data_IF_762119973104
#
_entry.id   IF_762119973104
#
_cell.length_a   1.000
_cell.length_b   1.000
_cell.length_c   1.000
_cell.angle_alpha   90.00
_cell.angle_beta   90.00
_cell.angle_gamma   90.00
#
_symmetry.space_group_name_H-M   'P 1'
#
loop_
_entity.id
_entity.type
_entity.pdbx_description
1 polymer ?
#
# COMPACT_ATOMS: atom_id res chain seq x y z
N UNK A 1 -4.18 -59.84 -31.92
CA UNK A 1 -4.16 -60.16 -30.58
C UNK A 1 -2.57 -59.56 -29.97
N UNK A 2 -2.16 -58.76 -29.22
CA UNK A 2 -1.39 -58.37 -28.12
C UNK A 2 -0.75 -57.55 -27.67
N UNK A 3 -1.68 -57.12 -26.71
CA UNK A 3 -0.77 -56.23 -25.58
C UNK A 3 -0.48 -54.67 -25.80
N UNK A 4 -1.71 -53.53 -25.30
CA UNK A 4 -2.70 -53.42 -24.37
C UNK A 4 -1.29 -53.69 -22.89
N UNK A 5 -0.42 -52.97 -23.05
CA UNK A 5 0.33 -52.55 -21.55
C UNK A 5 0.98 -51.18 -21.99
N UNK A 6 0.73 -49.68 -21.87
CA UNK A 6 1.40 -49.06 -21.59
C UNK A 6 0.36 -47.73 -21.46
N UNK A 7 -0.80 -48.54 -20.60
CA UNK A 7 -1.88 -47.57 -19.81
C UNK A 7 -0.52 -47.27 -18.34
N UNK A 8 -0.92 -46.13 -17.95
CA UNK A 8 -0.74 -45.63 -16.50
C UNK A 8 0.59 -45.20 -16.04
N UNK A 9 1.36 -44.32 -17.63
CA UNK A 9 2.53 -43.65 -17.12
C UNK A 9 1.96 -41.69 -17.95
N UNK A 10 1.89 -41.13 -16.86
CA UNK A 10 1.63 -39.67 -16.64
C UNK A 10 0.18 -39.13 -16.41
N UNK A 11 -0.43 -39.94 -15.61
CA UNK A 11 -1.68 -39.08 -15.26
C UNK A 11 -0.69 -38.09 -13.74
N UNK A 12 -0.68 -36.88 -14.53
CA UNK A 12 0.53 -35.83 -13.59
C UNK A 12 0.39 -34.61 -13.98
N UNK A 13 -0.39 -34.32 -15.08
CA UNK A 13 -0.36 -32.50 -15.22
C UNK A 13 -1.27 -32.46 -14.11
N UNK A 14 -0.45 -31.81 -12.74
CA UNK A 14 -0.80 -30.88 -12.42
C UNK A 14 -1.64 -29.37 -12.83
N UNK A 15 -2.88 -29.26 -12.74
CA UNK A 15 -3.50 -28.11 -12.94
C UNK A 15 -3.01 -27.67 -11.44
N UNK A 16 -1.98 -26.20 -12.03
CA UNK A 16 -1.15 -24.92 -10.90
C UNK A 16 -2.21 -24.23 -11.59
N UNK A 17 -3.31 -24.51 -10.77
CA UNK A 17 -4.61 -23.44 -10.65
C UNK A 17 -3.53 -22.25 -9.57
N UNK A 18 -3.36 -21.10 -10.86
CA UNK A 18 -3.16 -20.09 -10.36
C UNK A 18 -4.21 -19.26 -9.40
N UNK A 19 -3.54 -19.15 -8.36
CA UNK A 19 -4.36 -18.83 -6.99
C UNK A 19 -4.77 -16.97 -7.62
N UNK A 20 -5.92 -16.99 -7.81
CA UNK A 20 -6.61 -15.91 -8.58
C UNK A 20 -6.49 -14.89 -7.55
N UNK A 21 -5.74 -13.89 -7.19
CA UNK A 21 -5.99 -12.86 -6.51
C UNK A 21 -6.52 -11.66 -6.90
N UNK A 22 -7.70 -11.90 -5.58
CA UNK A 22 -8.61 -10.85 -5.78
C UNK A 22 -8.36 -9.36 -5.17
N UNK A 23 -8.94 -8.46 -6.00
CA UNK A 23 -8.67 -6.82 -5.15
C UNK A 23 -10.29 -6.45 -5.12
N UNK A 24 -10.43 -5.35 -4.06
CA UNK A 24 -11.58 -4.48 -4.36
C UNK A 24 -10.68 -3.03 -4.68
N UNK A 25 -11.72 -2.36 -5.44
CA UNK A 25 -11.72 -0.99 -5.67
C UNK A 25 -11.73 -0.24 -4.48
N UNK A 26 -10.96 0.85 -4.11
CA UNK A 26 -11.12 2.04 -2.63
C UNK A 26 -11.74 3.16 -3.22
N UNK A 27 -12.10 3.59 -4.46
CA UNK A 27 -12.59 4.46 -5.13
C UNK A 27 -12.88 4.27 -6.31
N UNK A 28 -13.80 5.62 -6.73
CA UNK A 28 -14.54 4.86 -8.61
C UNK A 28 -12.66 5.14 -9.13
N UNK A 29 -12.71 4.21 -10.88
CA UNK A 29 -11.37 4.39 -11.74
C UNK A 29 -11.80 3.76 -12.56
N UNK A 30 -11.28 4.58 -13.31
CA UNK A 30 -11.42 4.15 -14.70
C UNK A 30 -10.59 3.04 -15.46
N UNK A 31 -11.24 2.08 -16.02
CA UNK A 31 -10.65 0.85 -16.60
C UNK A 31 -9.79 1.06 -17.81
N UNK A 32 -8.57 1.36 -18.06
CA UNK A 32 -7.66 1.62 -19.29
C UNK A 32 -7.64 0.50 -20.20
N UNK A 33 -7.66 0.44 -21.40
CA UNK A 33 -7.06 -0.19 -22.52
C UNK A 33 -5.66 -0.85 -22.21
N UNK A 34 -4.40 0.32 -21.53
CA UNK A 34 -3.21 -0.40 -21.41
C UNK A 34 -3.01 0.48 -20.15
N UNK A 35 -1.68 0.44 -19.79
CA UNK A 35 -1.17 0.96 -18.57
C UNK A 35 -0.25 2.02 -18.64
N UNK A 36 -1.02 3.43 -18.75
CA UNK A 36 -0.37 4.23 -19.28
C UNK A 36 -1.63 5.34 -19.12
N UNK A 37 -1.39 6.47 -18.46
CA UNK A 37 -2.47 7.23 -18.28
C UNK A 37 -3.49 7.71 -19.48
N UNK A 38 -2.70 8.10 -20.74
CA UNK A 38 -3.37 8.00 -21.80
C UNK A 38 -4.10 7.22 -22.66
N UNK A 39 -4.01 5.73 -22.14
CA UNK A 39 -4.51 5.21 -22.59
C UNK A 39 -6.30 4.91 -22.98
N UNK A 40 -7.09 4.80 -24.13
CA UNK A 40 -8.22 5.04 -23.83
C UNK A 40 -8.62 4.46 -22.91
N UNK A 41 -9.97 4.98 -22.64
CA UNK A 41 -11.29 3.96 -21.37
C UNK A 41 -11.73 2.99 -21.89
N UNK A 42 -12.06 2.31 -21.13
CA UNK A 42 -13.01 1.16 -21.35
C UNK A 42 -14.38 1.47 -21.06
N UNK A 43 -14.13 1.74 -19.47
CA UNK A 43 -15.17 1.27 -18.52
C UNK A 43 -14.78 2.36 -17.47
N UNK A 44 -16.02 2.56 -16.75
CA UNK A 44 -15.41 3.15 -15.52
C UNK A 44 -16.41 1.99 -14.21
N UNK A 45 -15.69 1.35 -12.85
CA UNK A 45 -15.57 0.72 -12.07
C UNK A 45 -15.45 1.26 -10.97
N UNK A 46 -17.15 1.28 -10.05
CA UNK A 46 -17.29 2.50 -8.56
C UNK A 46 -16.45 1.27 -7.77
N UNK A 47 -16.35 2.70 -6.67
CA UNK A 47 -15.78 2.32 -5.18
C UNK A 47 -16.50 0.41 -4.98
N UNK A 48 -15.46 -0.32 -4.38
CA UNK A 48 -15.82 -1.42 -3.50
C UNK A 48 -16.32 -2.52 -4.45
N UNK A 49 -16.01 -2.58 -6.15
CA UNK A 49 -16.22 -3.77 -6.77
C UNK A 49 -14.88 -4.46 -6.58
N UNK A 50 -15.38 -6.05 -6.70
CA UNK A 50 -14.84 -7.08 -6.57
C UNK A 50 -13.72 -6.73 -7.99
N UNK A 51 -12.73 -7.01 -8.65
CA UNK A 51 -11.56 -7.35 -9.11
C UNK A 51 -10.88 -8.48 -9.23
N UNK A 52 -10.91 -9.42 -10.44
CA UNK A 52 -9.63 -10.49 -10.13
C UNK A 52 -8.05 -9.88 -11.01
N UNK A 53 -7.91 -10.06 -10.03
CA UNK A 53 -5.97 -9.61 -10.64
C UNK A 53 -5.22 -10.45 -11.84
N UNK A 54 -4.66 -10.17 -12.62
CA UNK A 54 -4.11 -10.42 -13.94
C UNK A 54 -2.80 -10.63 -14.04
N UNK A 55 -2.30 -9.42 -13.44
CA UNK A 55 -0.65 -9.12 -13.48
C UNK A 55 -0.80 -7.57 -13.13
N UNK A 56 0.58 -7.55 -12.73
CA UNK A 56 1.09 -5.99 -12.42
C UNK A 56 2.22 -5.67 -12.65
N UNK A 57 2.20 -4.34 -13.51
CA UNK A 57 2.95 -3.43 -14.26
C UNK A 57 3.39 -1.80 -13.70
N UNK A 58 4.06 -1.90 -13.19
CA UNK A 58 4.68 -0.60 -12.68
C UNK A 58 3.87 0.09 -11.83
N UNK A 59 3.45 0.84 -11.90
CA UNK A 59 2.33 2.09 -11.57
C UNK A 59 0.54 1.12 -11.40
N UNK A 60 0.42 0.23 -12.55
CA UNK A 60 -0.69 -0.16 -12.78
C UNK A 60 -0.64 -2.12 -13.13
N UNK A 61 -2.46 -2.40 -12.88
CA UNK A 61 -2.27 -3.52 -12.67
C UNK A 61 -3.89 -3.59 -13.52
N UNK A 62 -3.11 -5.17 -14.45
CA UNK A 62 -4.48 -5.58 -15.07
C UNK A 62 -5.25 -6.32 -14.23
N UNK A 63 -6.70 -5.86 -14.00
CA UNK A 63 -7.17 -6.72 -13.54
C UNK A 63 -8.79 -6.96 -14.41
N UNK A 64 -9.44 -8.04 -14.23
CA UNK A 64 -10.91 -8.64 -14.73
C UNK A 64 -11.90 -8.46 -14.16
N UNK A 65 -12.83 -7.39 -14.74
CA UNK A 65 -13.79 -6.94 -14.11
C UNK A 65 -15.31 -7.72 -14.63
N UNK A 66 -15.77 -8.49 -14.60
CA UNK A 66 -16.46 -9.53 -14.89
C UNK A 66 -16.53 -10.01 -16.69
N UNK A 67 -16.96 -9.52 -17.78
CA UNK A 67 -16.56 -9.88 -19.36
C UNK A 67 -15.38 -8.87 -19.45
N UNK A 68 -15.02 -7.79 -18.96
CA UNK A 68 -14.08 -6.81 -19.19
C UNK A 68 -12.54 -7.08 -18.50
N UNK A 69 -11.86 -7.15 -19.48
CA UNK A 69 -10.41 -7.12 -18.69
C UNK A 69 -9.81 -5.59 -18.90
N UNK A 70 -9.13 -4.73 -18.31
CA UNK A 70 -7.88 -4.08 -18.66
C UNK A 70 -7.04 -3.28 -17.44
N UNK A 71 -6.97 -2.11 -17.64
CA UNK A 71 -5.61 -1.62 -16.54
C UNK A 71 -6.35 -0.21 -15.31
N UNK A 72 -5.99 -0.93 -13.73
CA UNK A 72 -6.22 0.62 -13.11
C UNK A 72 -4.93 0.74 -12.90
N UNK A 73 -5.58 1.44 -12.07
CA UNK A 73 -4.08 2.30 -11.11
C UNK A 73 -3.94 1.54 -9.76
N UNK A 74 -2.28 0.96 -9.50
CA UNK A 74 -2.57 -0.30 -8.46
C UNK A 74 -3.16 0.34 -7.16
N UNK A 75 -3.10 2.15 -6.87
CA UNK A 75 -3.63 2.51 -5.77
C UNK A 75 -5.16 2.49 -5.92
N UNK A 76 -5.45 2.77 -6.55
CA UNK A 76 -7.20 2.20 -6.62
C UNK A 76 -7.60 0.86 -5.88
N UNK A 77 -6.44 0.28 -6.13
CA UNK A 77 -7.63 -1.49 -5.38
C UNK A 77 -6.71 -1.45 -3.94
N UNK A 78 -7.37 -2.57 -3.12
CA UNK A 78 -7.15 -2.75 -1.89
C UNK A 78 -7.26 -4.35 -2.29
N UNK A 79 -5.56 -4.88 -2.16
CA UNK A 79 -6.05 -6.44 -2.32
C UNK A 79 -6.81 -7.15 -1.02
N UNK A 80 -7.55 -8.20 -1.17
CA UNK A 80 -8.02 -8.93 -0.28
C UNK A 80 -7.18 -9.79 0.16
N UNK A 81 -6.29 -9.58 1.36
CA UNK A 81 -5.65 -10.82 1.51
C UNK A 81 -6.49 -11.89 2.28
N UNK A 82 -6.57 -13.01 1.08
CA UNK A 82 -6.90 -14.15 1.39
C UNK A 82 -5.79 -14.80 2.70
N UNK A 83 -6.60 -14.19 3.90
CA UNK A 83 -6.29 -15.13 5.61
C UNK A 83 -6.98 -16.64 4.80
N UNK A 84 -6.15 -17.19 3.93
CA UNK A 84 -6.64 -18.75 3.26
C UNK A 84 -5.80 -19.53 4.88
N UNK A 85 -6.90 -20.05 5.38
CA UNK A 85 -6.89 -20.95 6.37
C UNK A 85 -5.73 -21.63 6.41
N UNK A 86 -4.22 -21.13 6.78
CA UNK A 86 -3.57 -22.34 7.21
C UNK A 86 -3.16 -21.36 8.84
N UNK A 87 -3.72 -22.44 9.99
CA UNK A 87 -3.25 -22.26 11.28
C UNK A 87 -2.26 -22.43 11.98
N UNK A 88 -1.28 -21.30 12.06
CA UNK A 88 -0.50 -21.59 12.26
C UNK A 88 0.04 -19.96 12.78
N UNK A 89 -0.09 -19.12 13.70
CA UNK A 89 0.60 -18.59 14.68
C UNK A 89 0.12 -16.95 14.06
N UNK A 90 0.36 -16.18 15.02
CA UNK A 90 0.05 -14.62 14.87
C UNK A 90 1.28 -13.86 14.76
N UNK A 91 2.23 -14.63 14.65
CA UNK A 91 3.82 -14.32 14.38
C UNK A 91 4.19 -14.07 12.69
N UNK A 92 3.52 -14.95 11.89
CA UNK A 92 3.84 -14.94 10.54
C UNK A 92 3.06 -13.56 10.13
N UNK A 93 2.00 -13.07 10.61
CA UNK A 93 1.48 -11.83 10.32
C UNK A 93 2.01 -10.87 10.48
N UNK A 94 2.38 -10.97 11.35
CA UNK A 94 3.60 -9.44 11.73
C UNK A 94 4.59 -9.41 11.21
N UNK A 95 4.90 -10.64 10.42
CA UNK A 95 6.29 -10.80 9.48
C UNK A 95 6.23 -10.57 8.27
N UNK A 96 4.85 -10.72 7.84
CA UNK A 96 4.64 -10.53 6.53
C UNK A 96 3.90 -8.26 6.49
N UNK A 97 3.92 -7.79 7.56
CA UNK A 97 3.66 -6.59 7.77
C UNK A 97 5.24 -5.57 7.75
N UNK A 98 5.57 -6.59 8.52
CA UNK A 98 7.29 -5.99 8.70
C UNK A 98 7.64 -6.28 7.19
N UNK A 99 7.81 -6.78 6.64
CA UNK A 99 8.22 -7.43 4.83
C UNK A 99 7.19 -6.43 3.88
N UNK A 100 6.21 -5.64 4.23
CA UNK A 100 5.28 -5.43 3.25
C UNK A 100 5.12 -3.90 3.58
N UNK A 101 5.32 -3.49 4.81
CA UNK A 101 5.25 -2.57 4.85
C UNK A 101 4.25 -1.38 4.90
N UNK A 102 3.24 -2.12 3.84
CA UNK A 102 1.86 -1.44 4.05
C UNK A 102 0.56 -2.20 4.65
N UNK A 103 0.91 -1.56 6.57
CA UNK A 103 -0.85 -1.80 7.07
C UNK A 103 -0.77 -0.14 7.70
N UNK A 104 -2.54 -0.02 7.44
CA UNK A 104 -2.62 1.43 8.60
C UNK A 104 -2.70 2.42 7.24
N UNK A 105 -4.00 2.94 6.95
CA UNK A 105 -4.20 4.86 7.13
C UNK A 105 -3.65 5.62 7.13
N UNK A 106 -2.51 6.24 5.95
CA UNK A 106 -2.39 7.42 5.30
C UNK A 106 -3.51 8.52 5.41
N UNK A 107 -3.77 9.06 6.92
CA UNK A 107 -4.93 10.53 7.09
C UNK A 107 -3.52 11.25 7.24
N UNK A 108 -3.32 12.19 6.52
CA UNK A 108 -2.58 14.00 6.50
C UNK A 108 -3.26 14.63 8.37
N UNK A 109 -3.35 14.21 8.94
CA UNK A 109 -3.28 14.59 10.36
C UNK A 109 -3.40 13.59 11.59
N UNK A 110 -2.13 13.71 11.81
CA UNK A 110 -1.52 13.70 12.82
C UNK A 110 -1.99 12.45 13.99
N UNK A 111 -2.87 11.71 13.70
CA UNK A 111 -3.61 10.79 14.95
C UNK A 111 -3.32 9.17 14.70
N UNK A 112 -2.01 9.05 13.75
CA UNK A 112 -2.03 7.66 13.11
C UNK A 112 -1.39 6.75 14.15
N UNK A 113 -2.39 6.12 15.20
CA UNK A 113 -2.29 4.73 15.73
C UNK A 113 -2.62 5.60 17.56
N UNK A 114 -3.32 6.64 17.49
CA UNK A 114 -3.88 6.94 18.76
C UNK A 114 -5.19 7.24 19.07
N UNK A 115 -6.03 6.52 20.21
CA UNK A 115 -7.31 6.17 19.88
C UNK A 115 -8.01 7.45 20.57
N UNK A 116 -9.49 7.89 20.61
CA UNK A 116 -10.12 8.60 21.13
C UNK A 116 -9.35 8.97 22.98
N UNK A 117 -9.25 7.45 23.44
CA UNK A 117 -9.47 7.98 25.16
C UNK A 117 -7.74 7.83 25.53
N UNK A 118 -7.13 7.32 24.56
CA UNK A 118 -6.02 8.04 24.59
C UNK A 118 -5.01 9.96 24.44
N UNK A 119 -6.02 10.28 23.74
CA UNK A 119 -6.22 11.35 23.54
C UNK A 119 -6.77 12.16 24.46
N UNK A 120 -7.94 11.88 25.06
CA UNK A 120 -8.84 12.14 26.19
C UNK A 120 -7.78 12.20 27.63
N UNK A 121 -7.27 11.42 27.31
CA UNK A 121 -6.41 11.01 28.77
C UNK A 121 -4.50 11.50 28.77
N UNK A 122 -4.10 11.82 27.77
CA UNK A 122 -2.87 12.47 27.13
C UNK A 122 -2.55 13.37 28.31
N UNK A 123 -1.12 13.13 28.65
CA UNK A 123 -0.49 13.66 30.07
C UNK A 123 0.50 14.59 29.71
N UNK A 124 0.84 15.54 29.12
CA UNK A 124 2.14 16.27 29.15
C UNK A 124 3.23 15.53 29.74
N UNK A 125 4.58 14.89 29.46
CA UNK A 125 5.82 13.57 29.81
C UNK A 125 6.62 15.15 29.80
N UNK A 126 7.26 15.80 30.64
CA UNK A 126 8.32 16.79 30.87
C UNK A 126 9.91 16.03 31.00
N UNK A 127 9.73 14.61 31.13
CA UNK A 127 10.75 13.84 31.07
C UNK A 127 11.61 14.21 29.60
N UNK A 128 10.26 13.69 28.49
CA UNK A 128 10.79 13.18 27.56
C UNK A 128 10.66 14.61 26.66
N UNK A 129 10.27 15.45 27.24
CA UNK A 129 9.98 17.16 26.30
C UNK A 129 11.70 17.58 26.51
N UNK A 130 12.01 17.18 27.56
CA UNK A 130 13.81 17.23 27.85
C UNK A 130 14.73 16.65 26.69
N UNK A 131 14.67 15.59 26.53
CA UNK A 131 15.49 14.34 25.73
C UNK A 131 14.94 15.23 24.04
N UNK A 132 13.60 15.43 23.91
CA UNK A 132 13.62 16.56 22.82
C UNK A 132 14.16 17.20 22.78
N UNK A 133 14.89 18.30 23.41
CA UNK A 133 15.54 19.38 23.56
C UNK A 133 16.97 19.37 23.11
N UNK A 134 17.41 17.94 23.82
CA UNK A 134 18.78 17.56 23.62
C UNK A 134 18.95 16.81 21.83
N UNK A 135 17.73 16.96 21.16
CA UNK A 135 18.33 16.65 19.86
C UNK A 135 18.33 18.25 19.03
N UNK A 136 17.81 19.12 19.73
CA UNK A 136 17.79 20.58 19.02
C UNK A 136 18.99 20.88 18.81
N UNK A 137 19.06 21.32 17.68
CA UNK A 137 20.51 22.13 16.97
C UNK A 137 20.54 23.69 17.75
N UNK A 138 21.65 24.40 18.29
CA UNK A 138 22.07 25.44 18.43
C UNK A 138 21.94 26.59 16.91
N UNK A 139 21.12 27.15 17.31
CA UNK A 139 21.13 28.35 16.28
C UNK A 139 22.50 28.79 15.39
N UNK A 140 23.38 28.65 16.22
CA UNK A 140 25.14 29.32 16.02
C UNK A 140 25.45 28.15 15.57
N UNK A 141 25.29 27.21 15.14
CA UNK A 141 25.68 25.78 14.61
C UNK A 141 24.68 25.27 13.19
N UNK A 142 22.99 25.90 13.34
CA UNK A 142 22.77 25.77 12.53
C UNK A 142 23.28 26.72 11.09
N UNK A 143 23.75 28.29 11.69
CA UNK A 143 24.38 29.09 10.78
C UNK A 143 25.56 28.58 10.25
N UNK A 144 26.92 28.48 11.19
CA UNK A 144 27.69 27.78 10.66
C UNK A 144 27.62 26.82 9.46
N UNK A 145 26.18 26.12 9.33
CA UNK A 145 25.76 24.27 8.43
C UNK A 145 25.47 25.83 7.29
N UNK A 146 24.37 26.75 7.91
CA UNK A 146 24.03 27.73 6.28
C UNK A 146 25.35 28.15 5.32
N UNK A 147 25.69 28.52 6.28
CA UNK A 147 26.82 29.46 5.06
C UNK A 147 28.14 28.87 4.70
N UNK A 148 28.10 27.06 5.29
CA UNK A 148 28.69 25.92 4.70
C UNK A 148 28.34 25.36 3.41
N UNK A 149 26.77 25.46 3.16
CA UNK A 149 26.23 25.27 2.27
C UNK A 149 25.79 26.34 1.42
N UNK A 150 26.18 27.20 1.28
CA UNK A 150 25.57 28.67 0.68
C UNK A 150 24.49 29.05 0.89
N UNK A 151 23.63 28.53 1.96
CA UNK A 151 22.00 28.84 1.87
C UNK A 151 21.85 30.08 2.41
N UNK A 152 21.04 30.71 1.79
CA UNK A 152 20.57 32.13 2.12
C UNK A 152 19.41 32.07 3.34
N UNK A 153 19.31 33.39 3.45
CA UNK A 153 18.36 33.74 5.17
C UNK A 153 17.00 34.03 3.88
N UNK A 154 16.15 33.35 4.27
CA UNK A 154 14.58 33.86 3.75
C UNK A 154 13.73 34.13 5.18
N UNK A 155 13.29 35.47 5.05
CA UNK A 155 12.19 35.97 6.04
C UNK A 155 10.76 34.82 5.39
N UNK A 156 10.05 34.11 6.09
CA UNK A 156 8.95 33.50 5.66
C UNK A 156 7.92 34.23 6.60
N UNK A 157 7.29 35.26 6.45
CA UNK A 157 5.82 35.45 7.01
C UNK A 157 5.04 34.27 7.63
N UNK A 158 4.61 34.58 8.93
CA UNK A 158 4.18 33.60 9.42
C UNK A 158 2.91 33.54 8.62
N UNK A 159 2.23 32.78 8.24
CA UNK A 159 1.08 32.03 7.73
C UNK A 159 -0.31 32.52 8.37
N UNK A 160 -0.94 33.66 8.25
CA UNK A 160 -1.97 33.75 8.61
C UNK A 160 -3.31 33.04 9.17
N UNK A 161 -3.40 33.25 10.19
CA UNK A 161 -4.32 31.92 10.49
C UNK A 161 -5.63 32.89 10.47
N UNK A 162 -6.06 32.49 9.45
CA UNK A 162 -8.20 32.80 9.39
C UNK A 162 -8.76 32.16 10.26
#
# INVERSE_FOLDING_TARGET
MRKSILFVVLLGVALTAGAADFARTIRDTELKAGPYSDAKTLANIPVNSKVEVVKRQSAWTQVKSGKSSGWVRMLSLRYQTSTSGRSDSGLGALFNVAKTGTSGSTVTTGVRGLSEEQLKNARPNPKELERAKAYAVEKAEARKHARSGKLEQQDVDYMGGK
#
